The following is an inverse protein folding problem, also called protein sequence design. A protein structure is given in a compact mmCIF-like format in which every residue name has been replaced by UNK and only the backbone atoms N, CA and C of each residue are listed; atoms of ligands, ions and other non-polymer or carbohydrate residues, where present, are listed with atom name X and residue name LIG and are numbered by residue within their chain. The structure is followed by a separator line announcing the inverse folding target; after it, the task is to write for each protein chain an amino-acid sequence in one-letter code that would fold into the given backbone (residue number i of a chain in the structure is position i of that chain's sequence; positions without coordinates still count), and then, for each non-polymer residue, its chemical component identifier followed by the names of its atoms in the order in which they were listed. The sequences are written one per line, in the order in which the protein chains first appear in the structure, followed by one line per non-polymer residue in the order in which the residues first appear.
data_IF_064082521627
#
_entry.id   IF_064082521627
#
_cell.length_a   1.000
_cell.length_b   1.000
_cell.length_c   1.000
_cell.angle_alpha   90.00
_cell.angle_beta   90.00
_cell.angle_gamma   90.00
#
_symmetry.space_group_name_H-M   'P 1'
#
loop_
_entity.id
_entity.type
_entity.pdbx_description
1 polymer ?
#
# COMPACT_ATOMS: atom_id res chain seq x y z
N UNK A 1 4.26 11.21 -5.74
CA UNK A 1 3.70 11.58 -4.89
C UNK A 1 2.44 10.94 -4.60
N UNK A 2 1.37 10.52 -3.94
CA UNK A 2 0.34 9.83 -3.49
C UNK A 2 -0.39 11.09 -4.00
N UNK A 3 -1.90 10.41 -4.58
CA UNK A 3 -2.45 11.52 -5.81
C UNK A 3 -3.56 12.00 -4.46
N UNK A 4 -3.61 13.21 -4.03
CA UNK A 4 -4.12 14.17 -2.60
C UNK A 4 -5.14 14.79 -3.59
N UNK A 5 -6.82 14.46 -3.87
CA UNK A 5 -7.78 15.15 -4.85
C UNK A 5 -8.67 15.41 -3.53
N UNK A 6 -8.48 15.65 -2.45
CA UNK A 6 -9.05 16.39 -1.25
C UNK A 6 -9.53 17.86 -1.58
N UNK A 7 -8.84 18.67 -1.98
CA UNK A 7 -9.17 20.01 -2.77
C UNK A 7 -10.41 20.19 -3.76
N UNK A 8 -9.79 18.80 -4.67
CA UNK A 8 -11.52 18.97 -5.42
C UNK A 8 -12.86 18.43 -5.03
N UNK A 9 -12.45 17.52 -3.62
CA UNK A 9 -14.22 16.94 -3.14
C UNK A 9 -14.51 17.78 -2.07
N UNK A 10 -13.71 19.41 -1.57
CA UNK A 10 -14.05 19.82 -0.45
C UNK A 10 -15.82 20.86 -0.58
N UNK A 11 -16.64 20.77 -1.77
CA UNK A 11 -17.76 21.42 -2.31
C UNK A 11 -18.39 19.97 -2.98
N UNK A 12 -19.56 19.69 -2.24
CA UNK A 12 -20.51 18.70 -2.86
C UNK A 12 -21.47 18.71 -3.91
N UNK A 13 -20.46 19.56 -5.17
CA UNK A 13 -21.61 20.04 -6.06
C UNK A 13 -22.08 18.75 -6.75
N UNK A 14 -23.29 18.93 -7.54
CA UNK A 14 -23.30 17.28 -8.20
C UNK A 14 -22.35 16.66 -9.18
N UNK A 15 -21.43 17.42 -9.75
CA UNK A 15 -20.59 16.95 -10.45
C UNK A 15 -19.18 16.93 -10.24
N UNK A 16 -18.85 17.08 -9.01
CA UNK A 16 -18.06 17.02 -8.32
C UNK A 16 -17.08 15.12 -8.65
N UNK A 17 -17.90 14.21 -8.36
CA UNK A 17 -17.37 13.10 -8.66
C UNK A 17 -17.20 12.02 -9.35
N UNK A 18 -18.27 12.73 -10.82
CA UNK A 18 -18.45 12.77 -11.84
C UNK A 18 -17.40 13.27 -12.64
N UNK A 19 -16.33 14.63 -12.06
CA UNK A 19 -15.26 14.68 -12.70
C UNK A 19 -14.16 13.71 -12.15
N UNK A 20 -14.30 13.42 -11.26
CA UNK A 20 -12.88 12.32 -10.98
C UNK A 20 -12.66 11.37 -11.68
N UNK A 21 -14.10 10.57 -12.30
CA UNK A 21 -13.69 9.28 -13.34
C UNK A 21 -12.73 9.95 -14.48
N UNK A 22 -12.79 11.02 -14.73
CA UNK A 22 -12.06 11.81 -15.56
C UNK A 22 -10.62 12.20 -15.63
N UNK A 23 -9.59 12.05 -14.02
CA UNK A 23 -8.23 11.60 -14.01
C UNK A 23 -8.12 10.45 -14.08
N UNK A 24 -6.41 10.16 -15.12
CA UNK A 24 -6.09 9.12 -15.32
C UNK A 24 -5.08 8.80 -14.13
N UNK A 25 -4.22 9.55 -13.69
CA UNK A 25 -3.04 9.29 -12.43
C UNK A 25 -3.83 8.22 -11.57
N UNK A 26 -2.97 7.38 -11.07
CA UNK A 26 -3.95 6.45 -9.95
C UNK A 26 -5.39 5.96 -10.02
N UNK A 27 -5.75 6.11 -11.20
CA UNK A 27 -7.67 5.91 -11.71
C UNK A 27 -7.83 4.55 -12.17
N UNK A 28 -8.56 3.85 -11.76
CA UNK A 28 -9.27 2.81 -12.04
C UNK A 28 -9.32 2.02 -13.72
N UNK A 29 -9.13 3.39 -14.85
CA UNK A 29 -8.84 2.95 -16.15
C UNK A 29 -7.35 2.94 -16.20
N UNK A 30 -6.11 3.38 -15.63
CA UNK A 30 -4.75 3.16 -15.67
C UNK A 30 -4.35 1.75 -14.92
N UNK A 31 -5.53 1.43 -13.61
CA UNK A 31 -5.17 -0.09 -13.57
C UNK A 31 -5.92 -0.87 -14.13
N UNK A 32 -6.98 -1.04 -14.79
CA UNK A 32 -7.86 -2.63 -15.79
C UNK A 32 -7.62 -1.75 -17.35
N UNK A 33 -6.72 -0.93 -17.93
CA UNK A 33 -7.37 -1.16 -19.30
C UNK A 33 -6.45 -1.84 -19.95
N UNK A 34 -5.08 -2.75 -19.82
CA UNK A 34 -4.42 -3.58 -20.18
C UNK A 34 -5.51 -5.12 -20.15
N UNK A 35 -5.92 -5.10 -19.37
CA UNK A 35 -7.34 -6.37 -18.83
C UNK A 35 -8.45 -6.41 -19.69
N UNK A 36 -8.59 -5.08 -19.53
CA UNK A 36 -9.73 -4.33 -20.51
C UNK A 36 -9.82 -4.77 -22.26
N UNK A 37 -8.64 -4.20 -22.30
CA UNK A 37 -8.17 -4.59 -24.04
C UNK A 37 -8.05 -5.91 -24.34
N UNK A 38 -7.21 -6.68 -23.55
CA UNK A 38 -6.96 -8.44 -23.25
C UNK A 38 -8.78 -8.74 -23.69
N UNK A 39 -9.38 -8.96 -22.57
CA UNK A 39 -11.08 -8.86 -22.58
C UNK A 39 -11.39 -8.88 -23.69
N UNK A 40 -11.42 -7.72 -24.29
CA UNK A 40 -12.18 -7.38 -25.57
C UNK A 40 -11.72 -8.06 -26.80
N UNK A 41 -10.62 -8.56 -27.34
CA UNK A 41 -9.78 -8.72 -27.78
C UNK A 41 -10.12 -10.28 -28.32
N UNK A 42 -10.44 -10.96 -26.92
CA UNK A 42 -10.69 -12.30 -26.73
C UNK A 42 -12.23 -12.32 -26.84
N UNK A 43 -12.77 -12.02 -26.50
CA UNK A 43 -14.26 -11.31 -26.19
C UNK A 43 -14.70 -11.16 -28.13
N UNK A 44 -14.06 -10.54 -28.87
CA UNK A 44 -14.19 -10.20 -30.16
C UNK A 44 -13.66 -11.16 -31.34
N UNK A 45 -12.65 -11.81 -30.68
CA UNK A 45 -12.07 -12.96 -31.68
C UNK A 45 -13.15 -14.04 -31.77
N UNK A 46 -13.90 -14.55 -30.05
CA UNK A 46 -14.72 -15.81 -30.95
C UNK A 46 -16.10 -15.23 -30.90
N UNK A 47 -16.34 -13.93 -30.53
CA UNK A 47 -17.63 -13.59 -32.24
C UNK A 47 -17.36 -13.63 -33.14
N UNK A 48 -15.79 -13.23 -34.04
CA UNK A 48 -15.86 -13.29 -35.54
C UNK A 48 -15.69 -15.00 -35.61
N UNK A 49 -15.18 -15.34 -34.83
CA UNK A 49 -15.34 -17.04 -35.21
C UNK A 49 -16.67 -17.81 -35.17
N UNK A 50 -17.72 -17.50 -34.36
CA UNK A 50 -19.07 -17.98 -34.39
C UNK A 50 -19.76 -17.40 -35.10
N UNK A 51 -19.54 -15.72 -35.96
CA UNK A 51 -20.36 -15.32 -36.84
C UNK A 51 -19.83 -15.79 -38.32
N UNK A 52 -18.61 -16.13 -38.48
CA UNK A 52 -17.81 -16.15 -39.69
C UNK A 52 -17.45 -17.61 -39.96
N UNK A 53 -16.76 -18.29 -39.15
CA UNK A 53 -16.16 -19.29 -39.44
C UNK A 53 -17.20 -20.30 -38.76
N UNK A 54 -17.81 -20.63 -37.87
CA UNK A 54 -18.60 -22.01 -37.28
C UNK A 54 -19.82 -22.24 -38.58
N UNK A 55 -20.02 -23.48 -38.82
CA UNK A 55 -21.21 -23.61 -39.76
C UNK A 55 -22.45 -24.10 -39.16
N UNK A 56 -23.58 -24.20 -39.47
CA UNK A 56 -24.87 -24.17 -38.33
C UNK A 56 -25.16 -25.25 -37.50
N UNK A 57 -24.72 -26.63 -37.60
CA UNK A 57 -24.01 -27.59 -36.29
C UNK A 57 -23.65 -26.96 -35.59
N UNK A 58 -22.37 -26.97 -35.72
CA UNK A 58 -21.59 -26.37 -34.62
C UNK A 58 -22.23 -24.96 -33.76
N UNK A 59 -22.56 -23.63 -34.60
CA UNK A 59 -23.13 -23.00 -34.12
C UNK A 59 -24.26 -23.18 -32.81
N UNK A 60 -25.51 -24.50 -32.90
CA UNK A 60 -26.15 -25.15 -31.90
C UNK A 60 -25.73 -25.60 -30.85
N UNK A 61 -24.22 -26.15 -31.35
CA UNK A 61 -23.55 -27.02 -29.98
C UNK A 61 -23.20 -25.41 -28.69
N UNK A 62 -22.28 -24.52 -30.02
CA UNK A 62 -22.30 -23.14 -29.02
C UNK A 62 -22.69 -22.70 -28.45
N UNK A 63 -24.23 -22.61 -29.10
CA UNK A 63 -25.11 -21.34 -28.20
C UNK A 63 -25.51 -22.24 -27.11
N UNK A 64 -25.93 -23.28 -27.38
CA UNK A 64 -26.39 -24.80 -25.79
C UNK A 64 -25.06 -24.55 -24.91
N UNK A 65 -23.78 -24.70 -25.23
CA UNK A 65 -22.45 -24.04 -24.10
C UNK A 65 -22.51 -22.49 -23.56
N UNK A 66 -23.05 -21.55 -24.47
CA UNK A 66 -22.98 -19.88 -24.15
C UNK A 66 -24.47 -20.30 -22.97
N UNK A 67 -25.58 -20.56 -23.37
CA UNK A 67 -26.58 -20.87 -22.49
C UNK A 67 -26.54 -21.49 -21.10
N UNK A 68 -25.44 -23.00 -21.19
CA UNK A 68 -24.96 -23.64 -19.91
C UNK A 68 -24.40 -23.10 -19.12
N UNK A 69 -23.54 -22.21 -19.62
CA UNK A 69 -22.39 -21.38 -18.78
C UNK A 69 -23.15 -19.91 -18.19
N UNK A 70 -24.03 -19.35 -18.99
CA UNK A 70 -24.91 -18.03 -18.54
C UNK A 70 -25.78 -18.49 -17.74
N UNK A 71 -26.42 -19.96 -17.60
CA UNK A 71 -27.21 -19.82 -16.17
C UNK A 71 -26.46 -19.84 -14.79
N UNK A 72 -25.57 -20.68 -15.29
CA UNK A 72 -24.29 -21.01 -13.62
C UNK A 72 -23.39 -19.69 -13.44
N UNK A 73 -23.52 -18.79 -14.12
CA UNK A 73 -22.16 -17.47 -13.83
C UNK A 73 -22.53 -16.94 -12.62
N UNK A 74 -23.99 -17.08 -11.81
CA UNK A 74 -24.77 -16.56 -10.96
C UNK A 74 -24.16 -17.32 -9.45
N UNK A 75 -24.04 -18.10 -9.93
CA UNK A 75 -23.26 -19.24 -8.78
C UNK A 75 -21.82 -18.80 -7.92
N UNK A 76 -21.30 -17.77 -8.66
CA UNK A 76 -19.85 -17.46 -8.17
C UNK A 76 -20.56 -16.35 -7.49
N UNK A 77 -20.55 -15.78 -5.84
CA UNK A 77 -20.84 -14.74 -5.44
C UNK A 77 -19.62 -13.79 -5.21
N UNK A 78 -19.66 -13.30 -6.66
CA UNK A 78 -18.10 -11.91 -6.53
C UNK A 78 -18.06 -11.25 -5.71
N UNK A 79 -19.44 -10.38 -5.34
CA UNK A 79 -19.69 -9.42 -4.58
C UNK A 79 -19.11 -9.21 -2.83
N UNK A 80 -19.88 -10.62 -2.49
CA UNK A 80 -19.24 -11.28 -1.01
C UNK A 80 -17.88 -11.49 -0.91
N UNK A 81 -17.07 -12.18 -1.99
CA UNK A 81 -15.90 -12.80 -2.01
C UNK A 81 -15.20 -11.24 -2.05
N UNK A 82 -15.61 -10.26 -3.11
CA UNK A 82 -14.35 -8.99 -2.74
C UNK A 82 -14.66 -7.92 -1.80
N UNK A 83 -16.10 -7.62 -1.46
CA UNK A 83 -16.47 -7.31 -0.28
C UNK A 83 -15.52 -7.33 1.14
N UNK A 84 -15.80 -8.55 1.46
CA UNK A 84 -14.99 -9.09 2.81
C UNK A 84 -13.43 -8.81 2.66
N UNK A 85 -12.87 -9.02 1.38
CA UNK A 85 -11.61 -8.99 1.48
C UNK A 85 -10.64 -7.84 1.19
N UNK A 86 -11.74 -6.61 0.77
CA UNK A 86 -11.42 -5.02 0.63
C UNK A 86 -11.41 -5.03 1.79
N UNK A 87 -12.39 -4.86 2.45
CA UNK A 87 -12.54 -4.07 4.56
C UNK A 87 -11.46 -4.94 5.14
N UNK A 88 -11.16 -6.22 4.67
CA UNK A 88 -10.35 -6.51 5.26
C UNK A 88 -8.94 -5.49 4.93
N UNK A 89 -8.10 -5.42 3.67
CA UNK A 89 -6.91 -5.16 3.23
C UNK A 89 -7.44 -3.42 3.34
N UNK A 90 -8.26 -2.97 3.47
CA UNK A 90 -8.83 -1.30 3.84
C UNK A 90 -8.69 -1.43 5.56
N UNK A 91 -8.94 -2.19 6.41
CA UNK A 91 -8.73 -1.80 7.60
C UNK A 91 -6.83 -1.89 7.94
N UNK A 92 -5.97 -2.83 7.09
CA UNK A 92 -4.44 -3.22 7.59
C UNK A 92 -4.51 -2.13 7.14
N UNK A 93 -4.56 -1.41 6.11
CA UNK A 93 -3.87 -0.18 5.11
C UNK A 93 -4.53 1.20 5.77
N UNK A 94 -5.34 0.70 6.88
CA UNK A 94 -5.77 2.38 7.45
C UNK A 94 -4.44 1.75 8.64
N UNK A 95 -4.60 1.28 9.31
CA UNK A 95 -3.58 0.76 10.96
C UNK A 95 -2.14 0.75 10.71
N UNK A 96 -1.57 0.53 9.22
CA UNK A 96 -0.69 1.13 8.98
C UNK A 96 0.16 2.56 8.35
N UNK A 97 -1.03 2.85 8.32
CA UNK A 97 -1.20 4.69 7.79
C UNK A 97 -1.07 5.30 9.33
N UNK A 98 -1.92 4.91 10.02
CA UNK A 98 -1.61 5.18 11.77
C UNK A 98 -1.00 5.08 12.52
N UNK A 99 0.30 3.96 11.91
CA UNK A 99 1.18 3.52 12.71
C UNK A 99 2.49 3.95 11.87
N UNK A 100 2.44 4.96 10.99
CA UNK A 100 3.54 5.18 9.70
C UNK A 100 4.70 5.80 10.22
N UNK A 101 4.69 6.21 11.65
CA UNK A 101 5.65 6.91 12.92
C UNK A 101 6.20 8.22 12.46
N UNK A 102 4.93 9.08 13.03
CA UNK A 102 5.32 10.12 12.44
C UNK A 102 6.56 10.85 14.05
N UNK A 103 6.92 11.76 13.93
CA UNK A 103 8.01 11.87 15.04
C UNK A 103 7.82 13.03 16.07
N UNK A 104 6.45 13.36 15.55
CA UNK A 104 6.51 15.08 15.94
C UNK A 104 6.26 15.30 17.79
N UNK A 105 5.56 14.22 18.48
CA UNK A 105 5.16 14.13 19.63
C UNK A 105 6.58 13.54 20.38
N UNK A 106 7.78 13.06 19.82
CA UNK A 106 9.35 12.35 20.51
C UNK A 106 9.89 14.33 20.11
N UNK A 107 9.71 14.92 19.14
CA UNK A 107 10.09 16.09 19.53
C UNK A 107 9.84 17.10 20.34
N UNK A 108 8.03 17.43 20.32
CA UNK A 108 7.92 17.80 21.48
C UNK A 108 7.98 17.93 23.11
N UNK A 109 8.45 16.06 22.95
CA UNK A 109 8.67 15.95 24.66
C UNK A 109 10.46 16.36 24.38
N UNK A 110 11.34 16.19 23.72
CA UNK A 110 12.73 16.04 23.43
C UNK A 110 13.05 17.90 23.50
N UNK A 111 12.15 18.57 23.03
CA UNK A 111 12.15 20.08 23.35
C UNK A 111 11.50 20.84 24.32
N UNK A 112 10.72 20.21 24.92
CA UNK A 112 9.74 20.45 26.36
C UNK A 112 10.92 20.20 27.75
N UNK A 113 11.42 19.10 27.78
CA UNK A 113 12.49 18.50 28.84
C UNK A 113 13.45 18.40 28.75
N UNK A 114 14.20 18.80 27.52
CA UNK A 114 15.77 18.71 27.90
C UNK A 114 15.41 20.49 27.47
N UNK A 115 16.20 20.65 29.23
CA UNK A 115 16.55 22.21 28.57
C UNK A 115 17.83 22.53 28.71
N UNK A 116 17.99 24.30 28.54
CA UNK A 116 19.15 24.82 28.31
C UNK A 116 19.23 24.93 26.56
N UNK A 117 20.00 26.31 26.76
CA UNK A 117 20.43 26.78 25.22
C UNK A 117 21.40 26.45 24.82
N UNK A 118 22.42 25.88 25.81
CA UNK A 118 23.82 25.26 25.95
C UNK A 118 24.20 23.97 24.56
N UNK A 119 25.24 24.24 24.14
CA UNK A 119 25.47 23.71 22.93
C UNK A 119 25.07 22.06 23.17
N UNK A 120 25.70 21.50 24.17
CA UNK A 120 25.76 20.40 25.25
C UNK A 120 24.05 19.96 25.02
N UNK A 121 23.36 20.80 25.64
CA UNK A 121 21.61 20.54 25.25
C UNK A 121 21.15 20.49 24.25
N UNK A 122 21.41 21.22 22.93
CA UNK A 122 21.29 20.99 21.70
C UNK A 122 21.69 19.65 21.13
N UNK A 123 22.83 19.30 21.60
CA UNK A 123 23.71 17.85 21.19
C UNK A 123 22.73 16.40 21.76
N UNK A 124 22.09 16.77 23.01
CA UNK A 124 20.69 15.73 23.61
C UNK A 124 19.87 15.59 22.50
N UNK A 125 19.18 17.18 22.72
CA UNK A 125 18.32 16.56 21.50
C UNK A 125 17.96 16.77 19.65
N UNK A 126 18.97 16.89 19.49
CA UNK A 126 19.41 16.95 17.83
C UNK A 126 19.42 15.19 18.11
N UNK A 127 20.58 14.81 18.87
CA UNK A 127 21.22 13.00 18.82
C UNK A 127 19.89 12.11 19.12
N UNK A 128 19.15 12.74 20.16
CA UNK A 128 17.64 11.87 20.62
C UNK A 128 16.89 11.74 19.10
N UNK A 129 16.53 12.66 18.68
CA UNK A 129 15.56 13.06 17.02
C UNK A 129 16.48 11.73 16.23
N UNK A 130 17.99 12.58 16.05
CA UNK A 130 18.26 11.80 15.32
C UNK A 130 18.66 10.32 14.86
N UNK A 131 18.12 10.14 16.21
CA UNK A 131 18.65 8.40 16.67
C UNK A 131 17.29 7.79 16.02
N UNK A 132 16.18 8.21 16.77
CA UNK A 132 14.76 7.82 15.87
C UNK A 132 14.34 8.40 14.67
N UNK A 133 14.99 9.09 14.07
CA UNK A 133 14.75 9.03 12.34
C UNK A 133 16.00 8.03 11.72
N UNK A 134 16.98 7.98 12.58
CA UNK A 134 17.78 6.89 11.75
C UNK A 134 17.21 5.31 11.93
N UNK A 135 16.03 4.86 12.61
CA UNK A 135 15.03 3.70 12.96
C UNK A 135 14.25 3.57 11.76
N UNK A 136 14.00 5.14 11.63
CA UNK A 136 12.86 5.11 10.24
C UNK A 136 13.41 4.50 9.52
N UNK A 137 14.59 5.71 9.09
CA UNK A 137 15.25 5.64 7.50
C UNK A 137 15.63 3.57 7.43
N UNK A 138 16.20 2.44 8.40
CA UNK A 138 16.72 1.74 8.57
C UNK A 138 15.20 0.69 8.15
N UNK A 139 14.17 1.00 8.93
CA UNK A 139 12.79 0.40 8.84
C UNK A 139 12.39 0.32 7.14
N UNK A 140 12.12 1.97 6.97
CA UNK A 140 11.78 2.10 5.28
C UNK A 140 12.56 1.41 4.18
N UNK A 141 13.74 1.32 4.84
CA UNK A 141 14.90 0.90 3.59
C UNK A 141 14.81 -0.58 3.14
N UNK A 142 14.14 -1.16 4.67
CA UNK A 142 13.52 -2.97 4.33
C UNK A 142 12.39 -2.81 3.64
N UNK A 143 11.36 -2.21 4.01
CA UNK A 143 9.98 -2.45 3.34
C UNK A 143 9.48 -1.55 2.14
N UNK A 144 10.68 -0.10 1.70
CA UNK A 144 9.68 0.13 0.74
C UNK A 144 11.11 0.44 -0.06
N UNK A 145 11.00 -0.15 -1.42
CA UNK A 145 11.85 -0.24 -2.45
C UNK A 145 12.37 1.55 -3.15
N UNK A 146 11.97 2.65 -3.11
CA UNK A 146 12.09 3.65 -2.76
C UNK A 146 12.99 4.43 -2.24
N UNK A 147 13.09 3.96 -0.66
CA UNK A 147 13.86 4.49 -0.02
C UNK A 147 14.78 3.73 -0.09
N UNK A 148 15.19 2.42 -0.48
CA UNK A 148 15.60 1.40 -0.96
C UNK A 148 16.80 2.04 -1.23
N UNK A 149 15.96 2.32 -3.05
CA UNK A 149 17.26 3.10 -3.60
C UNK A 149 17.87 4.19 -3.26
N UNK A 150 17.79 5.10 -2.78
CA UNK A 150 17.81 6.48 -1.89
C UNK A 150 19.15 6.11 -0.92
N UNK A 151 18.72 4.72 -0.50
CA UNK A 151 19.81 4.63 0.92
C UNK A 151 20.18 2.80 0.43
N UNK A 152 20.84 3.04 -0.69
CA UNK A 152 21.40 1.28 -0.69
C UNK A 152 22.29 0.66 0.13
N UNK A 153 23.28 1.60 0.66
CA UNK A 153 24.26 1.03 1.75
C UNK A 153 24.20 1.89 3.23
N UNK A 154 24.36 1.36 4.29
CA UNK A 154 24.83 1.92 5.42
C UNK A 154 25.60 3.24 5.40
N UNK A 155 26.60 3.69 4.46
CA UNK A 155 27.80 4.12 4.19
C UNK A 155 26.48 5.52 3.39
N UNK A 156 25.82 5.40 2.62
CA UNK A 156 24.59 6.54 2.12
C UNK A 156 23.80 6.35 3.15
N UNK A 157 23.62 6.10 4.36
CA UNK A 157 22.69 7.10 5.54
C UNK A 157 23.80 7.12 6.22
N UNK A 158 24.96 6.87 6.76
CA UNK A 158 25.87 8.23 6.98
C UNK A 158 26.67 9.24 6.26
N UNK A 159 26.26 8.34 4.89
CA UNK A 159 26.72 10.41 4.36
C UNK A 159 25.46 11.40 4.19
N UNK A 160 24.35 10.69 4.52
CA UNK A 160 23.47 11.60 4.86
C UNK A 160 23.06 12.37 6.05
N UNK A 161 23.94 11.82 7.10
CA UNK A 161 23.92 12.60 8.08
C UNK A 161 23.22 12.00 9.24
N UNK A 162 21.96 10.71 8.95
CA UNK A 162 21.26 9.58 10.13
C UNK A 162 22.85 9.09 10.79
N UNK A 163 23.61 8.67 10.74
CA UNK A 163 24.51 8.34 11.56
C UNK A 163 26.00 8.47 11.19
N UNK A 164 26.82 9.08 12.25
CA UNK A 164 27.88 9.13 12.29
C UNK A 164 28.93 7.86 11.89
N UNK A 165 30.14 7.95 11.40
CA UNK A 165 31.42 7.12 11.10
C UNK A 165 31.29 5.93 12.40
N UNK A 166 31.51 7.00 13.52
CA UNK A 166 31.97 5.77 14.89
C UNK A 166 30.75 5.39 15.30
N UNK A 167 29.24 5.50 14.96
CA UNK A 167 28.04 5.01 15.27
C UNK A 167 28.09 3.84 14.20
N UNK A 168 28.59 3.93 13.22
CA UNK A 168 28.17 2.85 12.20
C UNK A 168 29.36 1.76 12.73
N UNK A 169 30.52 1.94 12.92
CA UNK A 169 31.49 1.16 13.84
C UNK A 169 30.54 0.59 14.78
N UNK A 170 30.22 0.71 15.88
CA UNK A 170 30.05 0.49 16.89
C UNK A 170 28.26 0.00 16.64
N UNK A 171 27.63 0.34 15.38
CA UNK A 171 26.41 -0.55 15.09
C UNK A 171 27.02 -1.75 14.08
N UNK A 172 28.15 -2.22 13.40
CA UNK A 172 28.32 -3.12 13.03
C UNK A 172 28.98 -3.81 14.33
N UNK A 173 29.88 -3.49 15.20
CA UNK A 173 30.36 -4.42 16.68
C UNK A 173 29.30 -5.21 17.53
N UNK A 174 28.04 -4.92 17.31
CA UNK A 174 27.35 -5.51 17.86
C UNK A 174 26.56 -6.76 16.96
N UNK A 175 27.59 -7.86 17.45
CA UNK A 175 27.57 -9.56 17.05
C UNK A 175 26.32 -10.12 17.36
N UNK A 176 25.59 -10.40 16.20
CA UNK A 176 24.30 -10.47 16.06
C UNK A 176 24.75 -12.11 15.29
N UNK A 177 25.31 -12.67 15.45
CA UNK A 177 26.02 -14.05 14.75
C UNK A 177 24.48 -14.91 14.52
N UNK A 178 23.54 -14.61 15.49
CA UNK A 178 22.35 -15.76 14.93
C UNK A 178 21.05 -14.58 14.20
N UNK A 179 21.39 -13.42 14.57
CA UNK A 179 19.98 -12.27 13.78
C UNK A 179 20.26 -12.10 12.31
N UNK A 180 21.29 -12.50 11.78
CA UNK A 180 21.80 -12.18 10.65
C UNK A 180 20.33 -12.40 9.51
N UNK A 181 19.66 -13.54 10.19
CA UNK A 181 18.29 -13.93 9.90
C UNK A 181 17.01 -13.26 10.34
N UNK A 182 17.42 -12.31 10.82
CA UNK A 182 15.97 -11.14 11.79
C UNK A 182 15.51 -10.13 11.00
N UNK A 183 16.55 -9.52 10.09
CA UNK A 183 16.34 -8.23 9.37
C UNK A 183 17.60 -7.39 9.98
N UNK A 184 17.41 -6.13 9.29
CA UNK A 184 17.65 -5.13 10.08
C UNK A 184 17.98 -4.42 11.51
N UNK A 185 19.29 -4.18 12.08
CA UNK A 185 18.72 -3.89 13.44
C UNK A 185 18.49 -2.60 14.19
N UNK A 186 17.44 -2.44 13.34
CA UNK A 186 16.74 -1.08 13.64
C UNK A 186 16.54 -0.76 15.43
N UNK A 187 16.39 -1.89 16.10
CA UNK A 187 16.17 -1.53 17.44
C UNK A 187 17.55 -0.58 18.58
N UNK A 188 18.78 -0.50 17.62
CA UNK A 188 20.06 -0.40 17.90
C UNK A 188 19.96 1.02 18.16
N UNK A 189 19.58 1.99 17.37
CA UNK A 189 19.18 3.42 17.42
C UNK A 189 17.74 3.92 18.04
N UNK A 190 17.27 3.28 18.36
CA UNK A 190 15.57 3.52 19.19
C UNK A 190 16.67 3.24 21.07
N UNK A 191 17.49 1.86 21.18
CA UNK A 191 18.03 1.58 22.53
C UNK A 191 18.92 2.94 22.88
N UNK A 192 19.60 3.94 21.85
CA UNK A 192 20.45 4.88 21.62
C UNK A 192 19.88 6.14 21.89
N UNK A 193 19.01 6.35 21.50
CA UNK A 193 17.93 7.30 22.07
C UNK A 193 17.44 7.70 23.37
N UNK A 194 16.75 6.15 24.08
CA UNK A 194 17.08 5.76 25.10
C UNK A 194 18.02 6.42 26.12
N UNK A 195 19.24 5.55 26.06
CA UNK A 195 20.57 5.95 26.62
C UNK A 195 20.67 7.61 26.45
N UNK A 196 20.26 8.43 25.56
CA UNK A 196 20.48 9.72 25.70
C UNK A 196 19.84 10.60 26.37
N UNK A 197 18.77 9.65 26.25
CA UNK A 197 17.87 10.50 27.93
C UNK A 197 18.26 10.21 29.01
N UNK A 198 18.56 9.08 29.31
CA UNK A 198 19.45 8.75 30.99
C UNK A 198 20.72 9.71 30.71
N UNK A 199 21.24 9.90 29.94
CA UNK A 199 22.69 10.66 29.92
C UNK A 199 22.12 12.47 30.28
N UNK A 200 21.15 12.72 29.74
CA UNK A 200 20.50 13.80 30.10
C UNK A 200 20.14 14.31 31.10
N UNK A 201 19.80 12.95 31.84
CA UNK A 201 19.18 13.16 33.59
C UNK A 201 19.94 13.33 34.44
N UNK A 202 21.21 12.05 33.76
CA UNK A 202 22.41 12.70 34.73
C UNK A 202 23.44 13.56 34.57
N UNK A 203 23.40 14.45 33.46
CA UNK A 203 23.87 15.74 33.08
C UNK A 203 23.35 16.89 33.84
N UNK A 204 21.96 16.96 34.17
CA UNK A 204 21.36 17.95 34.84
C UNK A 204 20.23 18.63 33.80
N UNK A 205 20.23 18.33 32.29
CA UNK A 205 19.56 18.31 31.44
C UNK A 205 18.24 18.24 31.81
N UNK A 206 17.78 17.14 32.05
CA UNK A 206 16.53 17.18 32.62
C UNK A 206 16.32 16.77 33.70
N UNK A 207 15.14 17.89 34.29
CA UNK A 207 14.84 17.90 35.51
C UNK A 207 14.51 17.41 36.89
N UNK A 208 13.45 15.97 36.61
CA UNK A 208 13.21 15.57 37.20
C UNK A 208 13.06 14.22 36.36
N UNK A 209 13.15 12.72 37.40
CA UNK A 209 12.89 11.28 36.40
C UNK A 209 11.73 10.81 36.28
N UNK A 210 10.80 12.20 36.51
CA UNK A 210 9.13 11.32 36.27
C UNK A 210 9.44 12.47 34.17
N UNK A 211 9.83 13.70 34.03
CA UNK A 211 9.98 14.29 32.56
C UNK A 211 10.56 13.13 31.86
N UNK A 212 11.90 12.19 32.14
CA UNK A 212 12.90 11.17 31.81
C UNK A 212 11.68 10.14 31.50
N UNK A 213 10.86 9.74 32.18
CA UNK A 213 9.75 8.79 32.27
C UNK A 213 9.30 8.84 31.08
N UNK A 214 8.30 10.19 31.21
CA UNK A 214 7.20 10.76 30.22
C UNK A 214 7.95 10.66 28.64
N UNK A 215 9.74 11.15 28.71
CA UNK A 215 9.89 11.27 27.19
C UNK A 215 10.15 9.78 26.74
N UNK A 216 10.56 9.08 27.79
CA UNK A 216 11.37 7.37 27.33
C UNK A 216 9.77 6.83 26.57
N UNK A 217 8.71 7.00 27.37
CA UNK A 217 7.35 6.80 27.22
C UNK A 217 7.00 6.77 25.66
N UNK A 218 6.88 7.74 25.18
CA UNK A 218 6.69 8.50 23.92
C UNK A 218 7.27 7.85 22.69
N UNK A 219 8.73 8.14 23.11
CA UNK A 219 10.00 7.05 22.54
C UNK A 219 9.78 5.68 22.27
N UNK A 220 8.53 4.90 23.55
CA UNK A 220 8.28 3.43 23.27
C UNK A 220 7.37 3.78 22.53
N UNK A 221 6.15 4.23 22.26
CA UNK A 221 5.16 4.43 22.06
C UNK A 221 5.72 4.58 20.32
N UNK A 222 6.42 5.78 19.81
CA UNK A 222 6.51 5.58 18.62
C UNK A 222 7.33 4.63 18.32
N UNK A 223 8.07 3.96 18.63
CA UNK A 223 8.91 2.99 18.48
C UNK A 223 7.83 1.41 18.01
N UNK A 224 7.18 1.00 19.09
CA UNK A 224 5.79 0.35 18.85
C UNK A 224 5.05 0.39 17.31
N UNK A 225 5.10 1.68 16.97
CA UNK A 225 4.14 1.93 16.18
C UNK A 225 4.96 1.70 14.66
N UNK A 226 5.96 2.49 14.77
CA UNK A 226 7.36 2.32 13.63
C UNK A 226 7.03 0.34 13.75
N UNK A 227 7.08 -0.85 14.74
CA UNK A 227 7.67 -2.22 14.63
C UNK A 227 5.93 -3.14 14.60
N UNK A 228 4.99 -2.32 14.31
CA UNK A 228 4.00 -2.62 13.97
C UNK A 228 3.82 -2.78 12.34
N UNK A 229 4.59 -1.79 11.58
CA UNK A 229 4.86 -1.55 10.37
C UNK A 229 5.43 -2.65 9.69
N UNK A 230 6.57 -3.00 10.54
CA UNK A 230 7.80 -4.45 10.75
C UNK A 230 6.90 -5.62 10.34
N UNK A 231 6.43 -5.87 11.33
CA UNK A 231 4.96 -6.73 11.58
C UNK A 231 4.17 -7.11 10.53
N UNK A 232 3.66 -6.09 10.38
CA UNK A 232 2.85 -6.68 8.88
C UNK A 232 3.53 -6.48 8.07
N UNK A 233 4.90 -6.09 7.27
CA UNK A 233 5.75 -7.12 6.55
C UNK A 233 6.02 -8.47 6.60
N UNK A 234 6.43 -8.80 8.07
CA UNK A 234 6.66 -9.73 8.05
C UNK A 234 5.53 -10.75 8.36
N UNK A 235 4.67 -10.39 8.32
CA UNK A 235 3.07 -11.32 8.25
C UNK A 235 2.17 -10.73 7.30
N UNK A 236 2.00 -11.18 6.29
CA UNK A 236 1.10 -10.77 5.03
C UNK A 236 -0.26 -11.55 5.14
N UNK A 237 -1.22 -11.08 4.60
CA UNK A 237 -2.16 -12.29 4.84
C UNK A 237 -2.06 -13.33 4.39
N UNK A 238 -2.96 -14.60 4.45
CA UNK A 238 -2.60 -15.43 4.17
C UNK A 238 -2.39 -16.04 2.72
N UNK A 239 -1.49 -16.22 1.89
CA UNK A 239 -1.40 -16.54 0.54
C UNK A 239 -2.53 -16.75 -0.29
N UNK A 240 -3.35 -18.14 0.46
CA UNK A 240 -4.33 -18.67 0.08
C UNK A 240 -5.48 -17.65 -0.27
N UNK A 241 -5.84 -16.56 0.43
CA UNK A 241 -6.92 -15.59 0.08
C UNK A 241 -6.96 -14.84 -0.95
N UNK A 242 -5.75 -14.04 -1.30
CA UNK A 242 -5.56 -13.11 -2.45
C UNK A 242 -5.91 -14.52 -3.63
N UNK A 243 -5.13 -15.35 -3.15
CA UNK A 243 -5.13 -16.13 -4.72
C UNK A 243 -6.45 -16.95 -5.01
N UNK A 244 -7.39 -16.93 -3.79
CA UNK A 244 -8.82 -17.29 -4.13
C UNK A 244 -9.83 -16.73 -4.59
N UNK A 245 -9.50 -14.83 -4.38
CA UNK A 245 -10.47 -14.36 -4.59
C UNK A 245 -9.78 -13.54 -6.19
N UNK A 246 -8.55 -13.55 -6.11
CA UNK A 246 -8.02 -13.71 -8.05
C UNK A 246 -8.51 -14.52 -8.63
N UNK A 247 -8.20 -15.50 -8.23
CA UNK A 247 -8.92 -16.84 -8.96
C UNK A 247 -10.55 -16.77 -9.50
N UNK A 248 -11.29 -16.48 -8.55
CA UNK A 248 -12.52 -16.11 -8.55
C UNK A 248 -13.27 -15.31 -9.79
N UNK A 249 -12.42 -14.14 -9.72
CA UNK A 249 -12.58 -12.83 -10.60
C UNK A 249 -12.11 -13.46 -11.66
N UNK A 250 -10.86 -13.72 -12.33
CA UNK A 250 -10.22 -13.87 -13.08
C UNK A 250 -11.16 -15.06 -13.73
N UNK A 251 -11.59 -16.05 -12.87
CA UNK A 251 -12.33 -17.49 -13.45
C UNK A 251 -13.39 -16.91 -13.79
N UNK A 252 -14.62 -16.24 -13.69
CA UNK A 252 -15.84 -15.65 -13.49
C UNK A 252 -15.82 -14.70 -15.13
N UNK A 253 -14.99 -14.28 -15.51
CA UNK A 253 -14.48 -13.36 -16.15
C UNK A 253 -14.07 -14.21 -17.77
N UNK A 254 -13.28 -15.36 -16.94
CA UNK A 254 -12.35 -16.12 -18.55
C UNK A 254 -13.97 -16.73 -19.09
N UNK A 255 -14.75 -17.87 -18.28
CA UNK A 255 -16.23 -18.20 -18.19
C UNK A 255 -17.08 -16.89 -19.30
N UNK A 256 -16.95 -15.47 -18.46
CA UNK A 256 -17.89 -15.06 -18.90
C UNK A 256 -17.49 -14.28 -20.68
N UNK A 257 -16.21 -14.47 -21.04
CA UNK A 257 -15.73 -14.22 -22.19
C UNK A 257 -16.72 -14.94 -23.29
N UNK A 258 -17.22 -16.49 -22.85
CA UNK A 258 -17.81 -17.80 -23.71
C UNK A 258 -19.62 -17.34 -23.38
N UNK A 259 -20.01 -17.05 -21.80
CA UNK A 259 -21.18 -16.90 -21.34
C UNK A 259 -21.85 -15.76 -21.91
N UNK A 260 -21.12 -14.94 -22.54
CA UNK A 260 -21.86 -13.10 -22.77
C UNK A 260 -22.01 -12.73 -24.38
N UNK A 261 -21.45 -14.40 -24.82
CA UNK A 261 -21.43 -14.50 -26.42
C UNK A 261 -22.92 -13.82 -26.79
N UNK A 262 -23.23 -12.83 -28.09
CA UNK A 262 -24.27 -12.53 -28.41
C UNK A 262 -24.75 -13.77 -29.59
N UNK A 263 -25.17 -14.57 -29.30
CA UNK A 263 -25.81 -15.75 -29.82
C UNK A 263 -27.44 -15.01 -30.71
N UNK A 264 -27.30 -15.74 -32.56
CA UNK A 264 -28.73 -15.43 -32.98
C UNK A 264 -29.78 -16.33 -32.79
N UNK A 265 -30.54 -15.96 -32.19
CA UNK A 265 -32.13 -16.54 -31.80
C UNK A 265 -32.32 -16.54 -33.11
N UNK A 266 -32.60 -17.48 -33.86
CA UNK A 266 -33.48 -17.51 -34.82
C UNK A 266 -35.18 -17.74 -34.65
N UNK A 267 -35.54 -17.48 -33.59
CA UNK A 267 -37.07 -17.98 -33.15
C UNK A 267 -37.47 -16.83 -31.73
N UNK A 268 -36.82 -16.19 -31.55
CA UNK A 268 -37.19 -15.31 -30.30
C UNK A 268 -37.44 -13.56 -31.10
N UNK A 269 -38.71 -12.95 -30.61
CA UNK A 269 -39.02 -11.87 -30.93
C UNK A 269 -38.00 -11.07 -30.78
N UNK A 270 -37.99 -9.76 -31.48
CA UNK A 270 -36.60 -8.69 -31.31
C UNK A 270 -37.26 -8.19 -29.77
N UNK A 271 -36.24 -8.39 -28.78
CA UNK A 271 -36.02 -7.03 -28.03
C UNK A 271 -35.00 -7.08 -27.39
N UNK A 272 -33.76 -7.72 -27.55
CA UNK A 272 -32.19 -7.71 -28.00
C UNK A 272 -31.62 -7.11 -29.21
N UNK A 273 -31.13 -5.74 -28.72
CA UNK A 273 -30.57 -4.56 -29.66
C UNK A 273 -29.13 -5.54 -30.05
N UNK A 274 -28.55 -5.69 -30.95
CA UNK A 274 -27.70 -6.50 -31.31
C UNK A 274 -26.12 -5.25 -31.17
N UNK A 275 -26.08 -5.47 -30.49
CA UNK A 275 -24.57 -4.27 -29.95
C UNK A 275 -24.04 -4.95 -29.95
N UNK A 276 -23.08 -4.87 -31.04
CA UNK A 276 -21.81 -5.91 -31.74
C UNK A 276 -20.60 -6.02 -30.35
N UNK A 277 -21.02 -4.84 -29.19
CA UNK A 277 -20.14 -4.49 -28.21
C UNK A 277 -20.98 -5.03 -27.21
N UNK A 278 -20.24 -5.78 -26.07
CA UNK A 278 -21.02 -6.47 -24.89
C UNK A 278 -20.96 -5.19 -23.84
N UNK A 279 -21.93 -4.26 -23.63
CA UNK A 279 -22.19 -2.87 -22.90
C UNK A 279 -22.01 -2.72 -21.53
N UNK A 280 -22.77 -4.33 -21.04
CA UNK A 280 -23.33 -4.84 -19.77
C UNK A 280 -22.28 -5.38 -19.31
N UNK A 281 -21.45 -6.44 -20.14
CA UNK A 281 -20.36 -7.19 -19.62
C UNK A 281 -19.12 -6.29 -19.35
N UNK A 282 -19.00 -5.35 -20.31
CA UNK A 282 -17.59 -4.59 -20.32
C UNK A 282 -17.78 -3.57 -19.21
N UNK A 283 -18.94 -2.78 -18.56
CA UNK A 283 -19.19 -2.44 -17.54
C UNK A 283 -18.66 -3.29 -16.73
N UNK A 284 -19.65 -4.40 -16.32
CA UNK A 284 -19.60 -5.05 -14.87
C UNK A 284 -17.59 -5.55 -14.81
N UNK A 285 -17.10 -6.12 -16.06
CA UNK A 285 -15.89 -6.15 -16.16
C UNK A 285 -14.73 -4.76 -15.43
N UNK A 286 -15.22 -3.78 -15.71
CA UNK A 286 -14.55 -2.84 -15.05
C UNK A 286 -14.55 -2.20 -13.38
N UNK A 287 -16.06 -2.55 -13.13
CA UNK A 287 -16.46 -2.62 -11.75
C UNK A 287 -15.54 -3.50 -11.42
N UNK A 288 -15.89 -5.35 -11.78
CA UNK A 288 -14.82 -6.19 -10.46
C UNK A 288 -13.69 -6.09 -10.88
N UNK A 289 -13.64 -6.23 -12.00
CA UNK A 289 -11.78 -6.13 -12.00
C UNK A 289 -10.77 -4.56 -11.46
N UNK A 290 -11.58 -3.64 -11.65
CA UNK A 290 -11.57 -2.11 -11.01
C UNK A 290 -11.20 -2.34 -9.45
N UNK A 291 -12.11 -2.98 -9.17
CA UNK A 291 -12.28 -3.57 -7.36
C UNK A 291 -11.10 -4.10 -7.00
N UNK A 292 -10.80 -5.04 -7.84
CA UNK A 292 -9.34 -6.11 -7.39
C UNK A 292 -8.81 -5.07 -7.60
N UNK A 293 -7.92 -4.66 -8.41
CA UNK A 293 -6.91 -3.34 -8.77
C UNK A 293 -7.25 -2.94 -7.62
N UNK A 294 -8.25 -2.17 -6.87
CA UNK A 294 -8.23 -1.39 -5.45
C UNK A 294 -7.01 -1.96 -4.54
N UNK A 295 -8.12 -3.27 -4.42
CA UNK A 295 -7.24 -4.27 -3.48
C UNK A 295 -5.66 -4.53 -3.58
N UNK A 296 -5.09 -5.08 -4.90
CA UNK A 296 -4.09 -5.40 -5.25
C UNK A 296 -3.15 -4.02 -4.79
N UNK A 297 -3.40 -2.49 -5.34
CA UNK A 297 -3.09 -1.45 -4.57
C UNK A 297 -2.62 -1.15 -3.16
N UNK A 298 -3.62 -1.32 -2.56
CA UNK A 298 -3.49 -1.61 -1.23
C UNK A 298 -3.23 -2.51 -0.41
N UNK A 299 -3.01 -3.29 -1.15
CA UNK A 299 -2.40 -4.64 -0.55
C UNK A 299 -0.59 -4.61 0.39
N UNK A 300 0.25 -3.80 -0.25
CA UNK A 300 1.31 -3.20 -0.12
C UNK A 300 1.72 -1.76 -0.10
N UNK A 301 1.41 -0.70 0.69
CA UNK A 301 1.35 0.44 0.57
C UNK A 301 2.41 0.99 0.18
N UNK A 302 3.96 0.65 0.88
CA UNK A 302 5.20 0.91 0.55
C UNK A 302 5.62 0.65 -0.84
N UNK A 303 4.98 0.53 -1.47
CA UNK A 303 5.34 -0.07 -3.32
C UNK A 303 5.96 0.97 -3.99
N UNK A 304 6.03 0.99 -5.31
CA UNK A 304 5.90 2.10 -6.22
C UNK A 304 4.83 2.53 -6.83
N UNK A 305 3.86 2.51 -6.53
CA UNK A 305 2.36 2.48 -7.42
C UNK A 305 1.96 4.26 -6.94
N UNK A 306 1.21 4.74 -7.94
CA UNK A 306 0.95 6.01 -7.76
C UNK A 306 0.39 6.48 -6.08
N UNK A 307 -0.14 5.66 -5.86
CA UNK A 307 -1.19 6.20 -4.46
C UNK A 307 -0.12 5.54 -3.44
N UNK A 308 0.98 4.65 -3.39
CA UNK A 308 1.52 3.81 -2.29
C UNK A 308 2.10 5.45 -1.22
N UNK A 309 2.16 5.02 0.03
CA UNK A 309 2.99 5.82 0.69
C UNK A 309 3.92 6.20 0.59
N UNK A 310 4.55 8.00 0.65
CA UNK A 310 5.40 8.27 0.58
C UNK A 310 6.49 8.80 1.56
N UNK A 311 7.14 7.84 1.59
CA UNK A 311 8.10 7.23 2.61
C UNK A 311 9.63 8.18 2.94
N UNK A 312 9.78 8.72 1.98
CA UNK A 312 10.77 9.37 1.24
C UNK A 312 10.70 10.90 1.93
N UNK A 313 9.65 11.26 1.45
CA UNK A 313 9.13 12.75 1.93
C UNK A 313 8.79 12.86 3.32
N UNK A 314 8.44 11.46 3.92
CA UNK A 314 7.97 11.58 5.50
C UNK A 314 9.33 11.52 5.64
N UNK A 315 10.38 11.03 6.25
CA UNK A 315 11.66 10.96 6.22
C UNK A 315 12.52 12.61 6.55
N UNK A 316 12.21 13.14 4.78
CA UNK A 316 12.56 14.63 4.78
C UNK A 316 11.48 15.64 5.67
N UNK A 317 10.33 15.52 5.93
CA UNK A 317 9.64 16.22 6.55
C UNK A 317 10.02 15.51 8.47
N UNK A 318 10.41 14.57 8.73
CA UNK A 318 10.72 14.43 9.66
C UNK A 318 12.18 14.79 10.50
N UNK A 319 13.20 14.98 9.46
CA UNK A 319 14.26 15.79 9.66
C UNK A 319 14.24 17.00 9.97
N UNK A 320 13.52 17.62 8.80
CA UNK A 320 13.61 19.09 8.81
C UNK A 320 12.87 19.60 10.59
N UNK A 321 11.83 18.84 10.89
CA UNK A 321 10.99 18.77 12.14
C UNK A 321 11.62 19.18 13.35
N UNK A 322 12.93 18.14 13.30
CA UNK A 322 13.77 17.75 14.63
C UNK A 322 15.24 18.39 14.54
N UNK A 323 15.25 19.13 13.11
CA UNK A 323 16.12 20.17 12.96
C UNK A 323 15.83 21.36 13.56
N UNK A 324 14.78 21.79 13.66
CA UNK A 324 14.31 22.97 14.24
C UNK A 324 13.86 23.16 16.04
#
# INVERSE_FOLDING_TARGET
MTINYNKEIMTSHPWTFFLLLFKWKGSIWKAVYMETIIFLICYGIISVIYKTAMGESSQRVFESVVRYFDKRLSYIPLEFVLGFFVTTVVNRWTKLYQTIGFIDNVGLMANLYVRGATEKARIYRRNIMRYCELVQVLVFRDMSMRTRRRFPTMETIVAAGFMNKHELELYNSYDTKYNSKLGTKYWIPANWALCMTYKARKDGYIESDYFKAQMEAEIRTWRTNIEWVCNYDWVPLPLMYPQLVCLAVNLYFLVSIVARQLVVEKHKIVDEVDVYFPVMTFLQFIFYMGWLKVIDVMLNPFGEDDDDFETNALIDRNITVSDG
#
